data_IF_720252521662
#
_entry.id   IF_720252521662
#
_cell.length_a   1.000
_cell.length_b   1.000
_cell.length_c   1.000
_cell.angle_alpha   90.00
_cell.angle_beta   90.00
_cell.angle_gamma   90.00
#
_symmetry.space_group_name_H-M   'P 1'
#
loop_
_entity.id
_entity.type
_entity.pdbx_description
1 polymer ?
#
# COMPACT_ATOMS: atom_id res chain seq x y z
N UNK A 1 -13.35 6.22 -22.89
CA UNK A 1 -14.18 5.71 -21.85
C UNK A 1 -15.45 7.00 -21.99
N UNK A 2 -16.57 6.28 -21.40
CA UNK A 2 -17.77 6.82 -21.35
C UNK A 2 -18.54 6.96 -20.40
N UNK A 3 -18.38 8.39 -20.05
CA UNK A 3 -18.89 8.53 -19.21
C UNK A 3 -20.38 8.40 -18.22
N UNK A 4 -20.53 8.07 -17.34
CA UNK A 4 -21.67 8.25 -16.58
C UNK A 4 -22.59 9.18 -16.26
N UNK A 5 -23.78 9.14 -17.11
CA UNK A 5 -24.60 10.55 -17.58
C UNK A 5 -25.89 9.95 -16.70
N UNK A 6 -26.99 10.77 -16.10
CA UNK A 6 -28.14 10.48 -15.74
C UNK A 6 -28.96 9.33 -17.35
N UNK A 7 -30.02 8.23 -16.76
CA UNK A 7 -30.90 7.62 -17.61
C UNK A 7 -31.56 8.63 -18.75
N UNK A 8 -31.12 8.66 -19.86
CA UNK A 8 -31.67 9.76 -21.14
C UNK A 8 -30.83 11.24 -20.92
N UNK A 9 -30.04 10.78 -20.47
CA UNK A 9 -28.75 12.36 -20.57
C UNK A 9 -28.01 12.31 -21.84
N UNK A 10 -26.67 13.16 -21.80
CA UNK A 10 -26.22 13.05 -23.34
C UNK A 10 -25.32 11.59 -22.84
N UNK A 11 -24.88 11.14 -24.34
CA UNK A 11 -23.84 10.22 -24.33
C UNK A 11 -22.10 11.42 -24.41
N UNK A 12 -21.74 11.00 -23.43
CA UNK A 12 -20.07 11.88 -23.52
C UNK A 12 -19.02 10.92 -23.83
N UNK A 13 -18.14 11.02 -24.72
CA UNK A 13 -16.93 9.82 -24.79
C UNK A 13 -15.63 10.38 -25.23
N UNK A 14 -14.89 9.78 -24.23
CA UNK A 14 -13.40 10.07 -24.58
C UNK A 14 -12.76 9.10 -24.99
N UNK A 15 -12.39 9.41 -26.58
CA UNK A 15 -11.61 8.15 -27.95
C UNK A 15 -10.59 8.81 -28.10
N UNK A 16 -10.36 9.57 -27.40
CA UNK A 16 -8.68 9.86 -27.54
C UNK A 16 -7.99 9.17 -27.13
N UNK A 17 -7.10 8.65 -27.89
CA UNK A 17 -5.30 7.83 -27.74
C UNK A 17 -4.75 8.34 -26.70
N UNK A 18 -4.53 7.55 -25.19
CA UNK A 18 -3.38 8.74 -24.15
C UNK A 18 -2.24 7.39 -23.73
N UNK A 19 -1.43 7.16 -23.63
CA UNK A 19 -0.51 6.46 -23.06
C UNK A 19 -0.91 5.86 -21.45
N UNK A 20 -0.61 5.24 -21.11
CA UNK A 20 -0.83 4.74 -19.95
C UNK A 20 0.52 5.51 -18.85
N UNK A 21 0.59 5.86 -17.92
CA UNK A 21 1.56 6.40 -17.21
C UNK A 21 1.50 6.06 -15.77
N UNK A 22 2.19 4.89 -15.14
CA UNK A 22 2.81 4.40 -14.29
C UNK A 22 3.60 4.66 -13.61
N UNK A 23 3.71 4.89 -11.97
CA UNK A 23 4.58 5.19 -10.93
C UNK A 23 4.96 3.53 -11.06
N UNK A 24 6.66 3.83 -10.41
CA UNK A 24 7.54 2.73 -10.32
C UNK A 24 8.02 2.83 -8.75
N UNK A 25 8.88 4.24 -8.91
CA UNK A 25 9.31 4.08 -7.52
C UNK A 25 8.92 5.92 -7.52
N UNK A 26 9.13 6.28 -6.28
CA UNK A 26 8.26 7.86 -6.03
C UNK A 26 9.19 8.16 -4.62
N UNK A 27 9.60 10.02 -4.51
CA UNK A 27 9.95 10.99 -3.69
C UNK A 27 9.50 10.06 -2.46
N UNK A 28 8.04 10.12 -2.68
CA UNK A 28 7.02 9.48 -1.09
C UNK A 28 7.96 8.47 -0.23
N UNK A 29 7.63 7.10 -1.47
CA UNK A 29 8.03 5.94 -0.90
C UNK A 29 9.28 6.03 0.04
N UNK A 30 10.47 6.69 -0.87
CA UNK A 30 11.48 7.09 0.10
C UNK A 30 11.92 7.63 1.11
N UNK A 31 10.62 8.57 1.24
CA UNK A 31 10.83 9.50 2.53
C UNK A 31 10.19 8.99 3.61
N UNK A 32 9.58 8.14 3.18
CA UNK A 32 8.57 7.16 4.00
C UNK A 32 9.41 6.03 4.64
N UNK A 33 10.12 5.09 3.80
CA UNK A 33 11.08 4.54 4.41
C UNK A 33 12.23 5.19 5.27
N UNK A 34 12.63 6.82 5.10
CA UNK A 34 13.10 7.23 5.59
C UNK A 34 12.76 7.65 6.80
N UNK A 35 11.98 8.01 6.51
CA UNK A 35 11.07 8.58 8.51
C UNK A 35 10.95 7.60 8.78
N UNK A 36 10.81 6.03 8.47
CA UNK A 36 10.58 4.99 9.29
C UNK A 36 11.89 4.41 10.16
N UNK A 37 13.01 4.40 9.05
CA UNK A 37 14.28 3.73 9.05
C UNK A 37 14.85 4.94 10.73
N UNK A 38 14.71 6.88 10.54
CA UNK A 38 15.10 7.29 11.73
C UNK A 38 14.13 7.13 12.85
N UNK A 39 13.35 6.30 13.09
CA UNK A 39 12.66 5.86 13.95
C UNK A 39 12.72 4.95 14.90
N UNK A 40 13.27 3.73 13.58
CA UNK A 40 14.22 2.20 13.98
C UNK A 40 15.24 3.41 14.57
N UNK A 41 15.87 4.12 14.44
CA UNK A 41 17.40 4.28 15.23
C UNK A 41 18.56 4.45 14.08
N UNK A 42 18.07 4.45 13.14
CA UNK A 42 18.86 4.84 11.74
C UNK A 42 19.50 6.13 12.02
N UNK A 43 20.58 6.50 11.62
CA UNK A 43 21.64 8.01 11.80
C UNK A 43 21.38 8.12 10.75
N UNK A 44 20.25 8.95 10.22
CA UNK A 44 19.83 10.15 9.35
C UNK A 44 19.67 11.52 9.52
N UNK A 45 20.53 12.48 8.18
CA UNK A 45 20.84 13.68 8.38
C UNK A 45 20.00 14.52 8.96
N UNK A 46 18.22 14.40 9.14
CA UNK A 46 17.00 14.83 9.48
C UNK A 46 16.27 14.06 10.12
N UNK A 47 15.04 14.94 10.90
CA UNK A 47 14.72 14.44 11.41
C UNK A 47 13.24 13.80 10.68
N UNK A 48 12.60 12.77 11.77
CA UNK A 48 11.47 11.81 11.37
C UNK A 48 10.55 12.68 10.50
N UNK A 49 10.12 13.54 11.39
CA UNK A 49 8.92 14.65 10.64
C UNK A 49 9.36 15.54 9.42
N UNK A 50 10.52 15.36 9.07
CA UNK A 50 11.23 16.64 8.07
C UNK A 50 11.01 15.29 6.97
N UNK A 51 11.27 14.41 7.14
CA UNK A 51 11.20 12.87 6.15
C UNK A 51 9.45 12.73 5.60
N UNK A 52 8.94 12.80 6.97
CA UNK A 52 7.66 12.03 6.71
C UNK A 52 6.37 13.36 5.92
N UNK A 53 6.42 14.32 6.55
CA UNK A 53 6.07 15.56 5.64
C UNK A 53 6.31 15.65 4.63
N UNK A 54 7.85 15.99 4.12
CA UNK A 54 8.10 15.47 2.37
C UNK A 54 7.33 14.92 2.02
N UNK A 55 7.36 13.36 2.59
CA UNK A 55 6.60 12.12 1.99
C UNK A 55 5.17 12.47 1.35
N UNK A 56 4.53 13.01 2.90
CA UNK A 56 3.08 13.13 2.41
C UNK A 56 2.97 14.25 1.19
N UNK A 57 3.39 15.27 1.38
CA UNK A 57 3.69 16.11 -0.03
C UNK A 57 4.21 15.36 -1.50
N UNK A 58 5.17 14.98 -1.41
CA UNK A 58 5.15 13.90 -2.54
C UNK A 58 4.18 13.43 -2.91
N UNK A 59 3.55 12.53 -2.10
CA UNK A 59 2.53 11.46 -2.17
C UNK A 59 1.28 11.95 -3.29
N UNK A 60 0.90 13.08 -2.89
CA UNK A 60 -0.13 13.51 -3.28
C UNK A 60 -0.18 14.74 -4.67
N UNK A 61 1.08 15.00 -4.68
CA UNK A 61 1.65 15.48 -5.93
C UNK A 61 1.97 14.58 -7.18
N UNK A 62 2.78 13.65 -6.65
CA UNK A 62 2.55 12.41 -7.68
C UNK A 62 1.55 11.58 -8.14
N UNK A 63 0.53 11.30 -7.35
CA UNK A 63 -1.25 10.92 -7.92
C UNK A 63 -1.43 12.18 -8.46
N UNK A 64 -1.48 13.12 -7.98
CA UNK A 64 -2.29 14.73 -8.94
C UNK A 64 -1.87 14.38 -10.37
N UNK A 65 -0.32 14.71 -10.77
CA UNK A 65 0.68 14.28 -11.70
C UNK A 65 0.08 13.35 -12.72
N UNK A 66 0.02 11.91 -11.79
CA UNK A 66 -0.52 10.80 -12.64
C UNK A 66 -2.12 11.16 -13.18
N UNK A 67 -2.89 11.30 -12.12
CA UNK A 67 -4.25 11.35 -12.89
C UNK A 67 -4.39 12.72 -13.97
N UNK A 68 -3.50 13.84 -14.34
CA UNK A 68 -3.47 14.73 -15.10
C UNK A 68 -3.17 13.97 -16.48
N UNK A 69 -1.97 13.35 -16.26
CA UNK A 69 -1.25 12.91 -17.50
C UNK A 69 -1.97 11.30 -17.95
N UNK A 70 -2.72 10.37 -17.03
CA UNK A 70 -3.37 9.76 -17.28
C UNK A 70 -5.06 10.08 -17.85
N UNK A 71 -5.37 11.09 -18.00
CA UNK A 71 -6.62 11.97 -18.05
C UNK A 71 -7.78 11.37 -17.35
N UNK A 72 -7.43 11.48 -15.89
CA UNK A 72 -8.31 10.85 -15.42
C UNK A 72 -10.02 11.39 -15.51
N UNK A 73 -11.03 11.35 -15.84
CA UNK A 73 -12.00 11.83 -15.79
C UNK A 73 -12.46 13.07 -14.75
N UNK A 74 -12.58 14.42 -14.60
CA UNK A 74 -12.66 15.04 -14.46
C UNK A 74 -11.54 15.99 -14.07
N UNK A 75 -10.79 15.75 -14.37
CA UNK A 75 -8.92 16.26 -14.59
C UNK A 75 -8.78 17.67 -15.23
N UNK A 76 -8.67 18.11 -15.19
CA UNK A 76 -8.66 19.33 -15.73
C UNK A 76 -9.61 20.36 -16.41
N UNK A 77 -11.20 19.55 -16.53
CA UNK A 77 -12.33 19.72 -16.95
C UNK A 77 -13.64 19.10 -16.46
N UNK A 78 -14.54 19.55 -16.69
CA UNK A 78 -15.94 19.81 -16.45
C UNK A 78 -16.51 19.51 -17.75
N UNK A 79 -18.02 18.47 -17.99
CA UNK A 79 -18.06 18.23 -19.34
C UNK A 79 -19.51 18.85 -19.42
N UNK A 80 -20.10 19.37 -18.09
CA UNK A 80 -21.23 20.34 -18.68
C UNK A 80 -22.83 20.30 -18.63
N UNK A 81 -23.22 18.64 -18.32
CA UNK A 81 -23.94 18.21 -18.20
C UNK A 81 -24.90 17.94 -17.03
N UNK A 82 -23.99 18.16 -15.57
CA UNK A 82 -24.84 18.39 -14.53
C UNK A 82 -24.07 19.86 -13.93
N UNK A 83 -25.29 20.57 -13.37
CA UNK A 83 -24.94 21.84 -12.81
C UNK A 83 -23.71 21.50 -11.08
N UNK A 84 -23.70 20.41 -10.70
CA UNK A 84 -23.07 20.24 -9.37
C UNK A 84 -21.02 19.65 -9.91
N UNK A 85 -21.31 19.82 -10.87
CA UNK A 85 -19.78 19.46 -11.70
C UNK A 85 -19.24 19.79 -11.30
N UNK A 86 -17.75 19.69 -10.70
CA UNK A 86 -16.16 20.15 -10.00
C UNK A 86 -15.31 19.13 -10.68
N UNK A 87 -14.02 19.96 -11.16
CA UNK A 87 -12.86 19.49 -11.24
C UNK A 87 -12.28 18.68 -9.68
N UNK A 88 -11.61 17.73 -10.40
CA UNK A 88 -11.19 16.74 -8.89
C UNK A 88 -9.76 17.05 -8.92
N UNK A 89 -9.14 18.13 -9.48
CA UNK A 89 -7.83 18.35 -9.84
C UNK A 89 -7.01 19.03 -8.18
N UNK A 90 -5.84 18.64 -7.60
CA UNK A 90 -5.63 19.18 -6.46
C UNK A 90 -5.47 20.94 -6.27
N UNK A 91 -6.42 21.26 -5.40
CA UNK A 91 -6.29 22.49 -5.00
C UNK A 91 -5.02 23.69 -4.78
N UNK A 92 -5.43 24.72 -4.19
CA UNK A 92 -4.31 25.41 -3.84
C UNK A 92 -4.65 25.65 -2.57
N UNK A 93 -3.56 24.99 -1.94
CA UNK A 93 -4.09 24.95 -0.40
C UNK A 93 -4.24 23.66 0.19
N UNK A 94 -4.64 22.56 0.14
CA UNK A 94 -5.66 21.51 0.06
C UNK A 94 -3.81 20.77 1.01
N UNK A 95 -3.00 20.53 0.53
CA UNK A 95 -1.86 19.94 1.02
C UNK A 95 -1.54 20.54 2.30
N UNK A 96 -1.64 21.82 1.95
CA UNK A 96 -1.39 22.35 3.44
C UNK A 96 -2.14 22.27 4.91
N UNK A 97 -3.44 22.08 4.21
CA UNK A 97 -4.36 22.00 5.03
C UNK A 97 -4.68 21.09 5.51
N UNK A 98 -4.42 19.61 4.60
CA UNK A 98 -4.15 18.22 5.14
C UNK A 98 -2.77 18.17 6.19
N UNK A 99 -1.63 18.79 6.15
CA UNK A 99 -0.66 18.54 6.83
C UNK A 99 -1.10 19.40 8.22
N UNK A 100 -1.51 20.39 7.83
CA UNK A 100 -1.92 20.87 9.65
C UNK A 100 -2.61 20.29 10.75
N UNK A 101 -3.29 19.03 9.94
CA UNK A 101 -4.23 17.78 10.88
C UNK A 101 -3.36 17.06 11.32
N UNK A 102 -3.73 17.01 13.15
CA UNK A 102 -2.73 16.69 13.83
C UNK A 102 -2.46 14.95 13.58
N UNK A 103 -3.44 14.19 12.46
CA UNK A 103 -3.39 12.98 12.24
C UNK A 103 -2.00 13.03 11.53
N UNK A 104 -1.96 14.05 10.68
CA UNK A 104 -0.65 14.08 9.60
C UNK A 104 0.59 14.06 10.57
N UNK A 105 0.65 14.67 11.36
CA UNK A 105 1.77 14.96 12.23
C UNK A 105 2.79 13.44 12.88
N UNK A 106 3.69 13.70 13.26
CA UNK A 106 4.45 13.14 14.06
C UNK A 106 4.43 13.70 15.81
N UNK A 107 4.44 12.44 16.72
CA UNK A 107 4.49 13.20 18.14
C UNK A 107 5.34 12.84 18.88
N UNK A 108 6.00 12.15 18.49
CA UNK A 108 7.42 11.31 19.34
C UNK A 108 6.92 10.29 19.76
N UNK A 109 5.63 10.24 19.86
CA UNK A 109 5.39 8.40 20.44
C UNK A 109 6.14 7.46 19.47
N UNK A 110 6.89 7.17 19.53
CA UNK A 110 7.79 6.23 18.16
C UNK A 110 6.57 4.91 17.82
N UNK A 111 5.75 4.55 18.50
CA UNK A 111 4.63 3.34 18.31
C UNK A 111 3.43 3.98 17.58
N UNK A 112 3.17 5.38 17.57
CA UNK A 112 2.21 5.41 17.09
C UNK A 112 2.76 6.27 16.10
N UNK A 113 3.72 6.93 16.16
CA UNK A 113 4.86 7.84 14.71
C UNK A 113 5.30 6.38 13.12
N UNK A 114 5.61 5.18 14.01
CA UNK A 114 5.15 4.09 13.07
C UNK A 114 4.26 4.05 12.76
N UNK A 115 2.95 4.02 13.52
CA UNK A 115 1.67 3.31 12.79
C UNK A 115 1.54 4.39 11.68
N UNK A 116 1.58 5.53 11.75
CA UNK A 116 1.34 6.61 10.94
C UNK A 116 1.74 6.59 9.85
N UNK A 117 3.18 6.45 9.88
CA UNK A 117 4.12 6.21 8.81
C UNK A 117 3.47 4.51 7.89
N UNK A 118 3.50 3.61 8.69
CA UNK A 118 3.06 2.39 7.87
C UNK A 118 1.76 3.04 7.33
N UNK A 119 0.87 3.51 7.98
CA UNK A 119 -0.29 3.45 7.37
C UNK A 119 -0.14 4.65 5.99
N UNK A 120 0.51 5.57 5.87
CA UNK A 120 0.90 6.00 4.93
C UNK A 120 1.65 5.79 3.86
N UNK A 121 2.20 4.60 4.37
CA UNK A 121 2.47 3.88 2.93
C UNK A 121 1.73 3.04 2.20
N UNK A 122 0.91 2.22 3.21
CA UNK A 122 -0.31 1.32 2.46
C UNK A 122 -1.03 2.34 1.56
N UNK A 123 -1.50 3.45 1.94
CA UNK A 123 -2.28 4.83 1.77
C UNK A 123 -1.86 4.80 0.10
N UNK A 124 0.09 5.30 0.10
CA UNK A 124 0.52 5.54 -0.91
C UNK A 124 0.79 4.45 -2.15
N UNK A 125 0.86 3.30 -1.14
CA UNK A 125 0.93 1.92 -2.12
C UNK A 125 -0.72 1.68 -2.91
N UNK A 126 -1.69 2.50 -2.94
CA UNK A 126 -3.16 1.92 -3.49
C UNK A 126 -3.26 1.48 -4.79
N UNK A 127 -2.24 1.88 -5.46
CA UNK A 127 -1.75 1.24 -6.78
C UNK A 127 -1.14 -0.15 -6.91
N UNK A 128 -0.29 -0.23 -6.06
CA UNK A 128 0.50 -1.24 -5.96
C UNK A 128 0.58 -2.31 -4.44
N UNK A 129 -0.27 -3.47 -4.88
CA UNK A 129 -0.87 -4.40 -4.47
C UNK A 129 0.31 -5.46 -3.37
N UNK A 130 1.45 -5.44 -4.21
CA UNK A 130 2.24 -6.04 -3.90
C UNK A 130 2.68 -5.46 -2.86
N UNK A 131 3.28 -4.11 -3.08
CA UNK A 131 3.80 -3.41 -1.52
C UNK A 131 2.90 -3.00 -0.47
N UNK A 132 1.54 -2.96 -1.09
CA UNK A 132 0.83 -2.97 0.41
C UNK A 132 0.63 -4.48 0.93
N UNK A 133 0.86 -5.51 0.53
CA UNK A 133 1.13 -6.91 1.17
C UNK A 133 2.42 -7.08 1.87
N UNK A 134 3.49 -6.52 0.93
CA UNK A 134 4.58 -6.93 1.95
C UNK A 134 4.85 -5.67 3.51
N UNK A 135 3.90 -4.18 2.90
CA UNK A 135 3.90 -3.86 4.27
C UNK A 135 3.17 -4.17 5.38
N UNK A 136 2.15 -4.21 4.89
CA UNK A 136 1.39 -5.42 5.78
C UNK A 136 1.75 -5.95 7.03
N UNK A 137 2.51 -7.17 5.62
CA UNK A 137 3.33 -8.30 6.39
C UNK A 137 4.11 -7.65 7.20
N UNK A 138 5.56 -6.56 6.67
CA UNK A 138 6.60 -6.38 7.70
C UNK A 138 6.03 -5.85 9.46
N UNK A 139 5.28 -4.65 8.76
CA UNK A 139 4.87 -3.83 9.79
C UNK A 139 3.50 -4.36 11.00
N UNK A 140 2.62 -5.08 10.35
CA UNK A 140 1.61 -5.85 11.34
C UNK A 140 0.64 -4.75 10.97
N UNK A 141 0.80 -3.37 10.59
CA UNK A 141 -0.30 -2.54 10.22
C UNK A 141 -1.54 -2.61 9.39
N UNK A 142 -2.70 -2.20 9.58
CA UNK A 142 -3.43 -1.09 10.89
C UNK A 142 -3.16 -2.30 11.75
N UNK A 143 -3.12 -1.48 13.06
CA UNK A 143 -3.67 -2.53 14.06
C UNK A 143 -5.09 -2.50 14.98
N UNK A 144 -4.93 -3.91 15.14
CA UNK A 144 -6.69 -4.18 15.82
C UNK A 144 -7.06 -3.84 16.96
N UNK A 145 -6.25 -2.65 17.06
CA UNK A 145 -6.94 -1.51 18.37
C UNK A 145 -6.38 -0.11 17.80
N UNK A 146 -6.10 0.22 16.76
CA UNK A 146 -5.62 1.55 15.92
C UNK A 146 -6.61 2.67 16.83
N UNK A 147 -6.21 3.62 16.80
CA UNK A 147 -6.89 4.96 16.83
C UNK A 147 -7.01 5.59 15.71
N UNK A 148 -6.18 5.77 14.82
CA UNK A 148 -6.84 5.96 13.22
C UNK A 148 -7.35 5.09 12.52
N UNK A 149 -6.59 3.87 12.04
CA UNK A 149 -7.24 3.14 10.92
C UNK A 149 -7.38 1.88 11.82
N UNK A 150 -8.24 0.85 12.12
CA UNK A 150 -8.46 -0.40 13.18
C UNK A 150 -8.51 -1.23 11.86
N UNK A 151 -7.95 -2.23 12.53
CA UNK A 151 -7.64 -3.89 11.76
C UNK A 151 -9.02 -4.87 12.00
N UNK A 152 -9.99 -4.58 10.87
CA UNK A 152 -10.79 -5.37 10.94
C UNK A 152 -10.83 -7.13 10.77
N UNK A 153 -11.31 -7.69 12.72
CA UNK A 153 -10.94 -9.12 12.38
C UNK A 153 -12.11 -10.22 12.02
N UNK A 154 -12.13 -10.46 10.25
CA UNK A 154 -13.27 -11.47 10.49
C UNK A 154 -13.21 -12.36 10.86
N UNK A 155 -14.43 -12.82 11.08
CA UNK A 155 -14.40 -14.49 12.26
C UNK A 155 -14.23 -15.29 10.69
N UNK A 156 -14.44 -15.40 9.75
CA UNK A 156 -14.67 -16.65 9.12
C UNK A 156 -13.05 -16.16 8.58
N UNK A 157 -12.25 -15.76 8.53
CA UNK A 157 -10.73 -15.77 8.19
C UNK A 157 -10.05 -14.64 9.33
N UNK A 158 -9.42 -15.85 10.66
CA UNK A 158 -8.63 -15.23 11.36
C UNK A 158 -7.35 -14.78 11.15
N UNK A 159 -6.65 -13.56 11.70
CA UNK A 159 -5.62 -12.88 11.44
C UNK A 159 -4.26 -14.31 10.96
N UNK A 160 -4.34 -15.12 11.83
CA UNK A 160 -3.46 -16.46 12.29
C UNK A 160 -3.83 -17.30 10.65
N UNK A 161 -4.87 -17.16 9.81
CA UNK A 161 -5.36 -18.17 8.79
C UNK A 161 -5.20 -17.39 7.16
N UNK A 162 -5.03 -15.95 7.18
CA UNK A 162 -4.81 -15.08 6.22
C UNK A 162 -3.27 -15.45 5.27
N UNK A 163 -3.32 -15.47 4.52
CA UNK A 163 -1.93 -16.29 3.91
C UNK A 163 -0.53 -15.03 3.99
N UNK A 164 0.19 -15.73 4.39
CA UNK A 164 1.77 -14.72 4.24
C UNK A 164 2.89 -15.06 3.69
N UNK A 165 2.46 -16.23 2.79
CA UNK A 165 3.26 -16.53 1.48
C UNK A 165 2.05 -17.68 0.55
N UNK A 166 2.82 -17.56 -0.68
CA UNK A 166 1.97 -18.17 -1.66
C UNK A 166 2.32 -19.63 -1.84
N UNK A 167 1.52 -20.72 -2.41
CA UNK A 167 1.98 -21.98 -2.17
C UNK A 167 3.31 -22.28 -3.21
N UNK A 168 3.94 -22.99 -2.45
CA UNK A 168 4.65 -23.56 -3.63
C UNK A 168 4.49 -25.36 -3.74
N UNK A 169 4.41 -25.56 -5.21
CA UNK A 169 3.92 -26.59 -5.90
C UNK A 169 4.82 -28.16 -6.18
N UNK A 170 3.93 -29.13 -5.42
CA UNK A 170 5.23 -30.75 -5.46
C UNK A 170 6.24 -30.74 -7.32
N UNK A 171 7.57 -30.35 -6.40
CA UNK A 171 7.92 -30.35 -7.96
C UNK A 171 8.16 -32.41 -8.44
N UNK A 172 8.19 -32.52 -9.33
CA UNK A 172 7.82 -33.69 -10.30
C UNK A 172 9.12 -34.62 -9.92
N UNK A 173 9.01 -35.79 -9.70
CA UNK A 173 10.37 -36.26 -9.46
C UNK A 173 11.02 -36.64 -10.84
N UNK A 174 10.40 -36.47 -11.95
CA UNK A 174 10.87 -36.24 -13.25
C UNK A 174 11.44 -35.00 -13.74
N UNK A 175 11.93 -33.69 -12.99
CA UNK A 175 11.83 -32.57 -12.79
C UNK A 175 13.31 -32.77 -13.22
N UNK A 176 14.10 -31.90 -13.97
CA UNK A 176 15.51 -31.87 -13.91
C UNK A 176 16.12 -31.21 -12.78
N UNK A 177 15.54 -30.25 -12.40
CA UNK A 177 15.58 -29.45 -10.75
C UNK A 177 15.26 -30.50 -9.46
N UNK A 178 14.48 -31.27 -9.55
CA UNK A 178 13.88 -31.64 -8.35
C UNK A 178 14.40 -31.56 -7.09
N UNK A 179 15.99 -31.75 -7.25
CA UNK A 179 16.69 -31.81 -5.98
C UNK A 179 16.86 -30.80 -5.64
N UNK A 180 16.81 -29.88 -6.33
CA UNK A 180 17.15 -28.46 -6.30
C UNK A 180 16.04 -27.96 -5.45
N UNK A 181 14.65 -27.92 -5.95
CA UNK A 181 13.41 -27.37 -5.70
C UNK A 181 13.32 -27.83 -4.26
N UNK A 182 13.35 -29.34 -3.95
CA UNK A 182 13.42 -29.56 -2.69
C UNK A 182 13.77 -29.09 -1.74
N UNK A 183 15.33 -29.13 -2.32
CA UNK A 183 16.32 -28.65 -1.11
C UNK A 183 15.90 -27.05 -0.46
N UNK A 184 15.22 -26.56 -1.70
CA UNK A 184 15.18 -24.84 -1.58
C UNK A 184 13.98 -24.51 -0.64
N UNK A 185 13.21 -25.50 -1.19
CA UNK A 185 11.81 -25.61 0.04
C UNK A 185 12.22 -25.69 1.34
N UNK A 186 12.47 -27.27 1.71
CA UNK A 186 13.14 -27.28 3.31
C UNK A 186 13.99 -26.19 3.72
N UNK A 187 14.96 -25.54 2.97
CA UNK A 187 15.40 -24.75 3.62
C UNK A 187 14.83 -23.15 4.16
N UNK A 188 13.71 -22.68 3.64
CA UNK A 188 12.87 -21.56 3.52
C UNK A 188 11.65 -22.54 4.63
N UNK A 189 11.64 -23.66 5.31
CA UNK A 189 10.95 -24.02 6.30
C UNK A 189 9.34 -24.23 5.30
N UNK A 190 9.57 -24.60 4.03
CA UNK A 190 7.96 -24.09 3.04
C UNK A 190 7.77 -26.12 2.70
N UNK A 191 6.19 -26.39 3.07
CA UNK A 191 5.84 -27.22 2.42
C UNK A 191 5.43 -27.23 1.16
N UNK A 192 5.49 -28.16 0.33
CA UNK A 192 5.36 -28.46 -0.97
C UNK A 192 3.68 -28.39 -1.00
N UNK A 193 2.69 -28.39 -1.91
CA UNK A 193 1.49 -28.79 -2.42
C UNK A 193 0.40 -28.35 -2.83
N UNK A 194 -0.41 -28.74 -3.43
CA UNK A 194 -1.35 -27.33 -3.66
C UNK A 194 -2.68 -27.70 -2.91
N UNK A 195 -3.39 -26.33 -2.49
CA UNK A 195 -4.77 -26.26 -1.91
C UNK A 195 -4.50 -26.01 -0.50
N UNK A 196 -3.90 -25.73 0.11
CA UNK A 196 -2.83 -25.23 1.03
C UNK A 196 -3.94 -24.59 2.58
N UNK A 197 -3.63 -25.05 3.44
CA UNK A 197 -4.33 -24.34 3.91
C UNK A 197 -4.44 -22.46 4.84
N UNK A 198 -4.53 -21.74 4.67
CA UNK A 198 -4.20 -20.12 5.13
C UNK A 198 -3.52 -20.29 6.62
N UNK A 199 -3.38 -21.04 7.14
CA UNK A 199 -2.83 -21.19 8.77
C UNK A 199 -1.49 -21.48 8.47
N UNK A 200 -1.57 -22.75 7.56
CA UNK A 200 0.03 -23.50 7.38
C UNK A 200 1.07 -21.71 6.72
N UNK A 201 -0.26 -21.66 5.28
CA UNK A 201 0.49 -20.38 4.74
C UNK A 201 0.90 -19.29 5.27
N UNK A 202 0.22 -19.12 6.67
CA UNK A 202 0.27 -17.72 7.05
C UNK A 202 1.47 -18.12 8.36
N UNK A 203 2.17 -19.46 8.88
CA UNK A 203 2.92 -19.78 9.56
C UNK A 203 4.44 -19.98 9.34
N UNK A 204 4.36 -20.23 7.50
CA UNK A 204 5.85 -20.44 7.11
C UNK A 204 5.87 -19.13 6.27
N UNK A 205 7.42 -18.31 7.16
CA UNK A 205 7.50 -16.73 6.90
C UNK A 205 8.74 -16.77 5.80
N UNK A 206 8.13 -16.09 4.47
CA UNK A 206 9.50 -15.67 3.84
C UNK A 206 10.88 -15.12 4.55
N UNK A 207 11.69 -15.00 4.44
CA UNK A 207 13.04 -14.95 4.61
C UNK A 207 12.94 -13.36 6.06
N UNK A 208 12.44 -12.11 5.07
CA UNK A 208 12.31 -11.02 5.26
C UNK A 208 10.82 -10.97 6.41
N UNK A 209 9.99 -12.02 6.02
CA UNK A 209 8.76 -11.81 7.03
C UNK A 209 8.99 -12.21 8.43
N UNK A 210 10.47 -13.25 8.81
CA UNK A 210 10.67 -13.62 10.00
C UNK A 210 10.42 -12.35 11.01
N UNK A 211 10.22 -13.29 12.31
CA UNK A 211 10.01 -11.85 13.20
C UNK A 211 8.94 -10.84 13.10
N UNK A 212 8.77 -10.46 11.71
CA UNK A 212 7.84 -9.78 12.01
C UNK A 212 6.66 -9.78 12.90
N UNK A 213 5.61 -8.88 13.39
CA UNK A 213 4.46 -8.81 13.77
C UNK A 213 3.37 -9.82 13.03
N UNK A 214 2.34 -10.19 13.71
CA UNK A 214 1.44 -10.68 13.20
C UNK A 214 0.52 -9.87 12.43
N UNK A 215 -0.40 -10.14 11.87
CA UNK A 215 -1.58 -9.21 10.94
C UNK A 215 -2.24 -8.74 12.20
N UNK A 216 -2.69 -6.97 12.10
CA UNK A 216 -3.07 -6.64 13.47
C UNK A 216 -2.03 -6.60 14.82
N UNK A 217 -1.18 -6.76 14.64
CA UNK A 217 -0.34 -6.55 16.19
C UNK A 217 0.31 -5.45 16.18
N UNK A 218 0.81 -4.70 14.97
CA UNK A 218 1.04 -3.37 14.66
C UNK A 218 2.76 -3.55 15.23
N UNK A 219 3.42 -2.63 15.03
CA UNK A 219 5.02 -2.45 14.55
C UNK A 219 5.71 -2.73 15.73
N UNK A 220 7.14 -3.34 15.72
CA UNK A 220 7.71 -3.71 16.96
C UNK A 220 8.98 -2.59 16.65
#
# INVERSE_FOLDING_TARGET
FTLPTLPGGPVIQDLDNNPWYGMYMSTAEVNLYLAEFKLLGANLPKTASEYFNKALRASVEEYDRLAELNKIPYYGKTYDYDPNEKVIDLQNGEIDAMLANADYQLTGNTALDLEKIYIQQLLHFTLFPNDQFVTVRRSGCPKSNSTLIEWENFTSVPNNAIPRRFEVGSPSPTDLMYQILIDAYQSQGFTPGSSQDGTLLNSERVWQDINAPQFGQGPK
#
